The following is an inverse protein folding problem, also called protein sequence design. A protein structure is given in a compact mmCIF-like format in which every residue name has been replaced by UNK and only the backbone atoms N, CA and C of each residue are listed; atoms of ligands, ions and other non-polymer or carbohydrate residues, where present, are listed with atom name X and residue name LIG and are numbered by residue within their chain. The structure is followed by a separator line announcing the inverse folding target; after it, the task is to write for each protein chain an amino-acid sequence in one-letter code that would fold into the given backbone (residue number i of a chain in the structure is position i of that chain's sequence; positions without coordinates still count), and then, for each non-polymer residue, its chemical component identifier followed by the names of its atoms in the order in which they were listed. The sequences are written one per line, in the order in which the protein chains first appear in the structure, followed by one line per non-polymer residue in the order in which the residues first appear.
data_IF_124092433692
#
_entry.id   IF_124092433692
#
_cell.length_a   1.000
_cell.length_b   1.000
_cell.length_c   1.000
_cell.angle_alpha   90.00
_cell.angle_beta   90.00
_cell.angle_gamma   90.00
#
_symmetry.space_group_name_H-M   'P 1'
#
loop_
_entity.id
_entity.type
_entity.pdbx_description
1 polymer ?
#
# COMPACT_ATOMS: atom_id res chain seq x y z
N UNK A 1 -38.35 -30.36 -68.62
CA UNK A 1 -37.00 -30.11 -68.21
C UNK A 1 -36.72 -30.67 -67.68
N UNK A 2 -34.92 -31.24 -67.69
CA UNK A 2 -34.28 -31.78 -67.58
C UNK A 2 -34.05 -32.31 -65.88
N UNK A 3 -33.96 -33.59 -65.96
CA UNK A 3 -32.80 -34.75 -65.51
C UNK A 3 -31.83 -34.25 -64.59
N UNK A 4 -31.66 -34.99 -63.81
CA UNK A 4 -30.21 -35.41 -63.27
C UNK A 4 -30.74 -36.29 -62.16
N UNK A 5 -30.63 -37.85 -61.91
CA UNK A 5 -29.23 -38.04 -61.78
C UNK A 5 -27.86 -38.66 -61.43
N UNK A 6 -28.41 -38.89 -60.04
CA UNK A 6 -27.69 -39.84 -59.18
C UNK A 6 -25.89 -39.75 -59.75
N UNK A 7 -25.05 -40.66 -59.34
CA UNK A 7 -24.32 -40.52 -57.66
C UNK A 7 -23.13 -40.84 -57.97
N UNK A 8 -22.45 -40.28 -56.45
CA UNK A 8 -20.56 -40.96 -56.71
C UNK A 8 -20.21 -40.90 -55.00
N UNK A 9 -19.57 -42.15 -54.47
CA UNK A 9 -19.08 -42.62 -53.87
C UNK A 9 -17.51 -42.08 -54.35
N UNK A 10 -16.92 -41.38 -52.79
CA UNK A 10 -15.73 -40.83 -52.66
C UNK A 10 -15.33 -41.30 -51.53
N UNK A 11 -14.14 -42.79 -52.15
CA UNK A 11 -13.07 -43.06 -50.57
C UNK A 11 -12.10 -42.19 -50.24
N UNK A 12 -12.03 -41.77 -49.13
CA UNK A 12 -10.30 -41.38 -48.54
C UNK A 12 -10.30 -42.12 -47.26
N UNK A 13 -9.83 -43.44 -47.09
CA UNK A 13 -9.39 -43.69 -46.07
C UNK A 13 -7.77 -42.93 -46.13
N UNK A 14 -7.29 -41.89 -44.47
CA UNK A 14 -6.14 -41.87 -44.40
C UNK A 14 -6.01 -42.10 -43.17
N UNK A 15 -5.03 -43.03 -43.01
CA UNK A 15 -4.21 -42.95 -42.11
C UNK A 15 -3.44 -41.79 -41.60
N UNK A 16 -3.60 -41.47 -39.98
CA UNK A 16 -2.52 -40.22 -39.32
C UNK A 16 -2.24 -40.39 -38.56
N UNK A 17 -1.30 -41.18 -38.30
CA UNK A 17 -0.02 -41.01 -37.25
C UNK A 17 -0.63 -40.80 -35.90
N UNK A 18 -0.42 -41.84 -34.84
CA UNK A 18 -0.38 -41.89 -33.55
C UNK A 18 0.66 -40.59 -33.10
N UNK A 19 0.47 -39.42 -33.59
CA UNK A 19 1.47 -38.65 -32.49
C UNK A 19 0.67 -38.87 -30.97
N UNK A 20 1.75 -39.58 -30.42
CA UNK A 20 2.20 -39.57 -29.45
C UNK A 20 1.90 -37.89 -28.28
N UNK A 21 0.68 -37.32 -28.37
CA UNK A 21 0.82 -36.34 -27.58
C UNK A 21 2.01 -36.98 -25.94
N UNK A 22 3.01 -36.52 -25.99
CA UNK A 22 3.86 -36.51 -24.34
C UNK A 22 2.51 -35.89 -23.65
N UNK A 23 2.25 -36.48 -22.88
CA UNK A 23 1.69 -35.79 -21.49
C UNK A 23 2.62 -34.93 -21.24
N UNK A 24 2.43 -33.63 -21.24
CA UNK A 24 3.38 -32.85 -20.88
C UNK A 24 2.73 -33.00 -19.60
N UNK A 25 3.60 -33.55 -18.39
CA UNK A 25 2.66 -33.61 -16.84
C UNK A 25 2.04 -32.33 -16.39
N UNK A 26 0.78 -32.35 -16.56
CA UNK A 26 0.44 -31.47 -15.63
C UNK A 26 0.86 -31.57 -14.26
N UNK A 27 1.82 -30.87 -13.61
CA UNK A 27 2.20 -30.91 -12.64
C UNK A 27 1.03 -30.65 -11.71
N UNK A 28 0.39 -32.03 -11.36
CA UNK A 28 -0.61 -31.94 -10.62
C UNK A 28 -0.27 -30.86 -8.93
N UNK A 29 -0.47 -29.92 -9.47
CA UNK A 29 0.13 -28.47 -8.75
C UNK A 29 -0.54 -29.05 -6.82
N UNK A 30 0.76 -29.86 -6.22
CA UNK A 30 0.56 -30.77 -5.55
C UNK A 30 0.16 -30.42 -3.94
N UNK A 31 -1.08 -30.41 -3.77
CA UNK A 31 -2.07 -30.01 -2.82
C UNK A 31 -0.34 -29.70 -1.23
N UNK A 32 0.17 -28.67 -1.57
CA UNK A 32 1.58 -28.25 -0.68
C UNK A 32 0.60 -28.69 1.23
N UNK A 33 1.10 -29.54 1.56
CA UNK A 33 0.42 -29.84 3.34
C UNK A 33 0.80 -28.81 3.58
N UNK A 34 1.38 -28.00 3.59
CA UNK A 34 1.57 -26.58 4.77
C UNK A 34 0.67 -25.87 4.19
N UNK A 35 0.15 -24.68 5.42
CA UNK A 35 -0.69 -23.79 4.72
C UNK A 35 -0.01 -22.42 4.25
N UNK A 36 -0.61 -21.93 3.02
CA UNK A 36 0.14 -20.64 2.28
C UNK A 36 -0.24 -19.28 3.79
N UNK A 37 1.33 -18.46 3.65
CA UNK A 37 1.20 -17.85 4.40
C UNK A 37 0.74 -16.40 4.15
N UNK A 38 -0.36 -15.53 4.63
CA UNK A 38 -0.51 -14.37 4.15
C UNK A 38 -0.41 -13.48 5.14
N UNK A 39 0.47 -12.06 4.17
CA UNK A 39 1.15 -11.32 5.47
C UNK A 39 0.77 -10.19 5.02
N UNK A 40 0.05 -9.21 5.78
CA UNK A 40 0.08 -7.69 5.54
C UNK A 40 1.00 -7.02 5.73
N UNK A 41 1.96 -6.21 5.22
CA UNK A 41 2.82 -5.68 5.31
C UNK A 41 2.82 -4.10 6.14
N UNK A 42 3.36 -4.08 7.26
CA UNK A 42 3.42 -2.51 7.52
C UNK A 42 3.27 -1.60 6.37
N UNK A 43 2.47 -0.70 6.96
CA UNK A 43 2.56 0.18 6.04
C UNK A 43 2.31 2.00 6.37
N UNK A 44 2.36 3.16 5.98
CA UNK A 44 2.73 4.33 6.15
C UNK A 44 2.21 5.40 6.08
N UNK A 45 1.33 6.18 6.01
CA UNK A 45 0.83 7.00 5.44
C UNK A 45 0.93 8.87 6.28
N UNK A 46 0.43 9.44 5.36
CA UNK A 46 0.09 10.82 5.75
C UNK A 46 -1.67 11.25 6.31
N UNK A 47 -1.45 11.66 7.21
CA UNK A 47 -3.22 12.46 7.16
C UNK A 47 -3.43 12.82 5.80
N UNK A 48 -4.94 12.49 5.29
CA UNK A 48 -5.43 12.62 4.22
C UNK A 48 -4.51 12.22 3.08
N UNK A 49 -3.70 11.08 3.30
CA UNK A 49 -2.55 11.13 2.27
C UNK A 49 -2.92 9.72 1.62
N UNK A 50 -2.44 9.30 0.74
CA UNK A 50 -2.70 8.05 0.25
C UNK A 50 -2.03 6.88 0.52
N UNK A 51 -2.52 5.40 1.01
CA UNK A 51 -1.97 4.47 1.15
C UNK A 51 -1.64 3.21 1.25
N UNK A 52 -0.93 2.91 0.75
CA UNK A 52 -0.91 1.13 -0.31
C UNK A 52 -0.80 0.14 1.35
N UNK A 53 -1.63 -0.87 1.24
CA UNK A 53 -1.43 -2.16 2.61
C UNK A 53 -1.15 -3.13 1.18
N UNK A 54 0.28 -3.48 1.30
CA UNK A 54 0.65 -4.81 0.51
C UNK A 54 0.41 -5.94 1.26
N UNK A 55 -0.07 -7.23 0.39
CA UNK A 55 -0.80 -8.37 0.70
C UNK A 55 0.38 -9.17 0.53
N UNK A 56 1.39 -10.42 1.11
CA UNK A 56 2.13 -11.03 0.18
C UNK A 56 1.88 -12.24 0.66
N UNK A 57 2.85 -13.23 -0.38
CA UNK A 57 2.62 -15.00 0.25
C UNK A 57 4.10 -14.99 0.05
N UNK A 58 4.52 -16.15 0.84
CA UNK A 58 5.71 -16.41 1.09
C UNK A 58 6.35 -17.94 0.34
N UNK A 59 5.01 -19.12 -0.53
CA UNK A 59 5.57 -19.64 -1.61
C UNK A 59 4.61 -19.35 -2.15
N UNK A 60 5.34 -19.84 -3.88
CA UNK A 60 4.67 -19.78 -4.46
C UNK A 60 3.23 -20.76 -4.53
N UNK A 61 2.12 -20.79 -4.96
CA UNK A 61 1.09 -21.55 -5.56
C UNK A 61 -0.12 -20.89 -6.16
N UNK A 62 -0.08 -21.29 -7.13
CA UNK A 62 -0.91 -20.57 -8.29
C UNK A 62 -2.34 -20.99 -7.68
N UNK A 63 -2.87 -19.76 -8.02
CA UNK A 63 -4.43 -19.39 -7.50
C UNK A 63 -5.52 -19.03 -8.66
N UNK A 64 -6.21 -19.94 -8.78
CA UNK A 64 -6.97 -19.12 -10.02
C UNK A 64 -8.21 -18.17 -9.43
N UNK A 65 -8.50 -18.25 -8.00
CA UNK A 65 -9.73 -17.22 -7.44
C UNK A 65 -9.67 -17.34 -5.99
N UNK A 66 -10.17 -15.53 -5.36
CA UNK A 66 -9.78 -16.24 -4.16
C UNK A 66 -11.06 -14.50 -3.71
N UNK A 67 -11.01 -14.18 -2.63
CA UNK A 67 -11.52 -13.23 -1.58
C UNK A 67 -9.99 -12.99 -0.32
N UNK A 68 -10.49 -11.43 -0.06
CA UNK A 68 -9.64 -11.42 0.82
C UNK A 68 -10.10 -10.18 1.13
N UNK A 69 -10.21 -10.25 2.77
CA UNK A 69 -11.07 -9.58 3.27
C UNK A 69 -9.94 -8.52 4.72
N UNK A 70 -9.47 -7.33 4.80
CA UNK A 70 -8.77 -6.46 5.61
C UNK A 70 -9.48 -5.72 6.36
N UNK A 71 -9.79 -6.27 7.83
CA UNK A 71 -10.10 -5.10 8.57
C UNK A 71 -8.99 -4.34 9.20
N UNK A 72 -9.18 -2.83 9.42
CA UNK A 72 -8.60 -1.71 9.90
C UNK A 72 -9.57 -1.35 11.10
N UNK A 73 -8.18 -1.76 12.58
CA UNK A 73 -8.57 -1.25 13.31
C UNK A 73 -7.85 0.03 14.00
N UNK A 74 -8.77 0.93 15.04
CA UNK A 74 -7.87 2.00 15.63
C UNK A 74 -6.84 0.65 16.82
N UNK A 75 -5.63 1.24 17.29
CA UNK A 75 -5.32 0.71 18.18
C UNK A 75 -5.40 1.53 19.61
N UNK A 76 -6.32 1.08 20.37
CA UNK A 76 -6.32 1.62 21.73
C UNK A 76 -4.91 2.06 22.38
N UNK A 77 -5.31 4.10 22.36
CA UNK A 77 -3.95 4.61 23.33
C UNK A 77 -4.24 2.91 24.68
N UNK A 78 -2.96 2.88 25.24
CA UNK A 78 -2.95 2.48 26.50
C UNK A 78 -3.72 3.62 27.82
N UNK A 79 -5.23 3.22 28.00
CA UNK A 79 -5.62 4.19 28.51
C UNK A 79 -5.23 5.03 29.81
N UNK A 80 -5.19 6.09 29.93
CA UNK A 80 -5.18 6.75 31.23
C UNK A 80 -7.21 6.81 31.50
N UNK A 81 -7.25 6.07 32.63
CA UNK A 81 -8.46 5.67 32.67
C UNK A 81 -10.14 7.07 32.27
N UNK A 82 -10.99 7.37 31.39
CA UNK A 82 -11.59 8.17 31.22
C UNK A 82 -11.79 7.92 29.51
N UNK A 83 -12.56 8.04 29.06
CA UNK A 83 -12.91 8.52 27.34
C UNK A 83 -12.76 10.25 27.79
N UNK A 84 -11.40 10.41 26.65
CA UNK A 84 -10.98 11.80 26.82
C UNK A 84 -11.76 12.78 25.50
N UNK A 85 -11.78 14.07 25.18
CA UNK A 85 -12.25 14.42 24.38
C UNK A 85 -11.96 14.50 22.67
N UNK A 86 -10.31 13.28 22.33
CA UNK A 86 -9.91 12.94 21.64
C UNK A 86 -10.41 12.02 21.08
N UNK A 87 -11.18 10.84 22.36
CA UNK A 87 -12.18 9.48 21.70
C UNK A 87 -13.24 10.24 20.90
N UNK A 88 -13.93 11.18 21.54
CA UNK A 88 -15.43 11.85 21.15
C UNK A 88 -15.03 12.64 19.81
N UNK A 89 -13.66 12.88 19.21
CA UNK A 89 -13.86 13.36 18.44
C UNK A 89 -12.70 12.88 17.28
N UNK A 90 -12.84 11.39 17.30
CA UNK A 90 -11.56 11.06 16.40
C UNK A 90 -12.83 10.29 14.85
N UNK A 91 -12.28 10.05 13.91
CA UNK A 91 -12.79 10.27 12.71
C UNK A 91 -13.44 8.09 13.02
N UNK A 92 -14.54 8.40 12.81
CA UNK A 92 -15.36 7.38 13.01
C UNK A 92 -14.82 6.16 11.69
N UNK A 93 -14.37 7.16 10.43
CA UNK A 93 -13.57 6.04 9.64
C UNK A 93 -11.95 6.63 9.51
N UNK A 94 -11.03 6.07 10.39
CA UNK A 94 -9.51 6.81 9.77
C UNK A 94 -9.09 6.53 8.48
N UNK A 95 -9.53 5.50 7.87
CA UNK A 95 -9.50 4.53 6.38
C UNK A 95 -10.48 4.86 5.27
N UNK A 96 -10.30 5.25 4.31
CA UNK A 96 -11.39 5.17 3.13
C UNK A 96 -10.47 4.11 2.40
N UNK A 97 -10.99 2.89 1.67
CA UNK A 97 -10.87 2.14 0.93
C UNK A 97 -10.94 2.34 -0.47
N UNK A 98 -10.53 3.08 -1.57
CA UNK A 98 -10.13 3.27 -3.20
C UNK A 98 -10.01 2.07 -4.03
N UNK A 99 -9.15 1.54 -3.95
CA UNK A 99 -9.38 0.41 -4.96
C UNK A 99 -8.46 -0.86 -4.55
N UNK A 100 -8.22 -1.72 -5.16
CA UNK A 100 -7.00 -2.78 -5.20
C UNK A 100 -6.97 -3.59 -6.70
N UNK A 101 -5.32 -3.91 -6.80
CA UNK A 101 -5.08 -4.62 -7.40
C UNK A 101 -4.61 -6.12 -7.30
N UNK A 102 -4.76 -7.05 -7.71
CA UNK A 102 -4.16 -8.33 -7.57
C UNK A 102 -3.35 -8.62 -8.65
N UNK A 103 -2.51 -9.61 -8.33
CA UNK A 103 -1.15 -9.15 -9.49
C UNK A 103 -1.44 -10.87 -9.72
N UNK A 104 -0.95 -10.75 -10.97
CA UNK A 104 -0.63 -12.13 -11.89
C UNK A 104 0.54 -12.06 -13.12
N UNK A 105 0.90 -13.08 -13.29
CA UNK A 105 2.12 -13.03 -13.53
C UNK A 105 1.72 -12.85 -15.49
N UNK A 106 0.62 -13.72 -15.50
CA UNK A 106 0.04 -13.13 -17.15
C UNK A 106 -0.94 -12.40 -17.52
N UNK A 107 -0.94 -11.49 -15.72
CA UNK A 107 -1.71 -10.21 -15.90
C UNK A 107 -2.95 -10.65 -16.18
N UNK A 108 -3.68 -11.39 -16.28
CA UNK A 108 -5.24 -11.85 -16.09
C UNK A 108 -6.02 -11.81 -14.97
N UNK A 109 -5.82 -11.04 -13.91
CA UNK A 109 -6.28 -10.94 -12.38
C UNK A 109 -7.61 -10.06 -12.49
N UNK A 110 -9.05 -10.57 -12.72
CA UNK A 110 -9.76 -9.77 -12.59
C UNK A 110 -10.16 -9.43 -11.17
N UNK A 111 -10.51 -8.22 -11.17
CA UNK A 111 -10.19 -7.80 -9.54
C UNK A 111 -11.46 -6.63 -9.09
N UNK A 112 -12.29 -7.07 -8.01
CA UNK A 112 -13.68 -6.25 -7.87
C UNK A 112 -13.35 -5.85 -6.38
N UNK A 113 -13.19 -5.05 -5.65
CA UNK A 113 -13.18 -3.66 -4.42
C UNK A 113 -14.58 -3.36 -4.02
N UNK A 114 -14.72 -4.24 -2.71
CA UNK A 114 -16.10 -3.50 -2.21
C UNK A 114 -15.65 -2.90 -0.91
N UNK A 115 -16.22 -1.71 -0.69
CA UNK A 115 -15.99 -1.62 0.59
C UNK A 115 -17.87 -2.19 1.61
N UNK A 116 -17.34 -3.40 2.30
CA UNK A 116 -18.35 -4.36 3.33
C UNK A 116 -18.36 -3.57 4.26
N UNK A 117 -19.41 -3.16 5.11
CA UNK A 117 -19.27 -3.18 6.15
C UNK A 117 -20.54 -2.09 7.36
N UNK A 118 -21.00 -2.17 8.54
CA UNK A 118 -21.46 -1.06 9.61
C UNK A 118 -20.69 0.27 9.41
N UNK A 119 -21.49 1.13 9.50
CA UNK A 119 -20.90 2.98 9.44
C UNK A 119 -19.27 2.77 10.23
N UNK A 120 -19.14 1.72 11.06
CA UNK A 120 -18.11 1.78 12.34
C UNK A 120 -17.03 0.22 11.55
N UNK A 121 -17.59 -0.11 10.89
CA UNK A 121 -16.42 -1.40 10.43
C UNK A 121 -15.52 -0.58 9.20
N UNK A 122 -13.95 -0.97 9.13
CA UNK A 122 -13.44 -0.28 8.17
C UNK A 122 -13.17 -1.71 7.58
N UNK A 123 -13.86 -2.62 7.14
CA UNK A 123 -13.56 -3.50 6.53
C UNK A 123 -13.26 -3.92 4.63
N UNK A 124 -12.43 -3.87 4.47
CA UNK A 124 -11.85 -3.48 2.59
C UNK A 124 -12.13 -5.07 2.06
N UNK A 125 -12.94 -5.32 1.36
CA UNK A 125 -12.97 -6.67 0.74
C UNK A 125 -12.71 -6.91 -0.67
N UNK A 126 -11.92 -7.59 -0.95
CA UNK A 126 -11.27 -7.93 -2.68
C UNK A 126 -11.87 -9.34 -2.86
N UNK A 127 -12.32 -9.43 -4.28
CA UNK A 127 -12.66 -10.30 -4.96
C UNK A 127 -12.27 -10.94 -5.91
N UNK A 128 -11.10 -11.67 -6.09
CA UNK A 128 -11.31 -11.97 -7.82
C UNK A 128 -10.99 -12.92 -8.32
N UNK A 129 -10.17 -13.07 -9.51
CA UNK A 129 -10.28 -14.19 -10.34
C UNK A 129 -9.45 -14.08 -11.47
N UNK A 130 -8.51 -15.07 -12.09
CA UNK A 130 -7.43 -15.43 -12.94
C UNK A 130 -7.71 -16.28 -13.44
N UNK A 131 -7.88 -16.46 -14.65
CA UNK A 131 -8.63 -17.54 -15.98
C UNK A 131 -7.18 -18.17 -16.28
N UNK A 132 -6.68 -18.30 -16.15
CA UNK A 132 -4.89 -18.49 -16.08
C UNK A 132 -4.43 -19.41 -14.74
N UNK A 133 -5.22 -19.23 -14.02
CA UNK A 133 -4.59 -19.52 -12.20
C UNK A 133 -3.14 -19.01 -12.09
N UNK A 134 -3.05 -18.16 -12.78
CA UNK A 134 -1.77 -18.00 -12.33
C UNK A 134 -0.90 -16.62 -11.18
N UNK A 135 -2.16 -16.28 -10.32
CA UNK A 135 -2.00 -15.25 -9.37
C UNK A 135 -1.44 -16.34 -8.41
N UNK A 136 -0.22 -15.57 -7.43
CA UNK A 136 0.86 -16.45 -6.61
C UNK A 136 2.16 -17.37 -7.29
N UNK A 137 1.11 -17.53 -8.97
CA UNK A 137 2.41 -18.71 -9.67
C UNK A 137 4.30 -17.94 -9.20
N UNK A 138 4.46 -17.14 -9.05
CA UNK A 138 5.59 -16.88 -8.29
C UNK A 138 5.69 -16.18 -6.89
N UNK A 139 6.49 -16.30 -6.10
CA UNK A 139 6.77 -15.06 -4.98
C UNK A 139 6.88 -14.04 -5.34
N UNK A 140 5.32 -13.07 -4.68
CA UNK A 140 5.60 -11.66 -4.60
C UNK A 140 4.56 -11.61 -3.72
N UNK A 141 4.39 -10.02 -4.28
CA UNK A 141 2.94 -9.17 -3.67
C UNK A 141 1.99 -10.07 -4.33
N UNK A 142 0.67 -10.50 -3.67
CA UNK A 142 -0.42 -11.23 -3.84
C UNK A 142 -1.06 -10.18 -4.43
N UNK A 143 -1.78 -8.82 -3.66
CA UNK A 143 -2.23 -7.84 -3.78
C UNK A 143 -2.26 -6.44 -3.17
N UNK A 144 -2.32 -5.45 -3.70
CA UNK A 144 -1.77 -3.91 -3.12
C UNK A 144 -3.15 -3.18 -2.95
N UNK A 145 -3.87 -3.02 -1.80
CA UNK A 145 -4.66 -2.63 -1.58
C UNK A 145 -4.85 -1.15 -1.17
N UNK A 146 -5.43 0.24 -2.00
CA UNK A 146 -5.20 1.68 -2.15
C UNK A 146 -6.28 1.89 -1.01
N UNK A 147 -5.67 2.83 -0.14
CA UNK A 147 -6.80 3.70 1.22
C UNK A 147 -6.40 5.39 0.43
N UNK A 148 -7.37 6.01 1.35
CA UNK A 148 -6.84 7.06 1.64
C UNK A 148 -7.31 7.77 3.02
N UNK A 149 -6.33 7.81 4.01
CA UNK A 149 -6.22 8.37 5.31
C UNK A 149 -7.17 9.35 5.55
N UNK A 150 -8.21 9.59 6.45
CA UNK A 150 -8.90 10.81 7.20
C UNK A 150 -7.98 11.81 7.27
N UNK A 151 -8.51 12.88 6.99
CA UNK A 151 -7.65 13.98 7.03
C UNK A 151 -7.28 14.32 8.77
N UNK A 152 -8.06 14.09 9.51
CA UNK A 152 -8.00 14.39 10.63
C UNK A 152 -7.21 13.16 11.96
N UNK A 153 -7.42 12.11 11.03
CA UNK A 153 -5.87 10.99 11.81
C UNK A 153 -4.75 11.90 11.90
N UNK A 154 -4.13 11.66 13.72
CA UNK A 154 -3.13 12.64 13.81
C UNK A 154 -1.72 11.68 13.73
N UNK A 155 -0.45 11.89 13.35
CA UNK A 155 0.64 11.58 13.02
C UNK A 155 1.05 10.84 14.18
N UNK A 156 1.39 9.64 14.37
CA UNK A 156 2.01 8.65 15.78
C UNK A 156 0.48 8.12 15.77
N UNK A 157 -0.71 7.83 15.01
CA UNK A 157 -1.61 7.39 15.30
C UNK A 157 -1.44 5.80 14.52
N UNK A 158 -1.58 4.88 14.96
CA UNK A 158 -1.27 3.07 14.59
C UNK A 158 -2.98 2.38 14.63
N UNK A 159 -2.58 2.08 13.57
CA UNK A 159 -4.01 1.45 13.27
C UNK A 159 -3.38 -0.03 12.73
N UNK A 160 -3.88 -1.65 13.63
CA UNK A 160 -4.00 -2.60 13.11
C UNK A 160 -4.82 -3.21 11.88
N UNK A 161 -3.58 -3.78 11.50
CA UNK A 161 -4.17 -4.40 9.88
C UNK A 161 -4.20 -5.67 10.03
N UNK A 162 -5.65 -6.42 10.35
CA UNK A 162 -5.92 -7.89 10.23
C UNK A 162 -6.49 -8.13 8.82
N UNK A 163 -6.25 -9.76 8.65
CA UNK A 163 -6.84 -10.78 7.69
C UNK A 163 -8.41 -10.77 8.58
N UNK A 164 -9.65 -11.22 8.27
CA UNK A 164 -10.57 -11.86 8.72
C UNK A 164 -10.66 -13.05 8.04
N UNK A 165 -10.26 -13.98 8.94
CA UNK A 165 -9.91 -15.36 9.08
C UNK A 165 -10.89 -16.05 7.77
N UNK A 166 -12.20 -15.93 8.52
CA UNK A 166 -13.52 -16.29 7.67
C UNK A 166 -13.98 -15.84 7.26
N UNK A 167 -13.39 -14.60 6.35
CA UNK A 167 -13.71 -13.50 5.64
C UNK A 167 -12.77 -14.05 3.96
N UNK A 168 -11.99 -14.55 4.37
CA UNK A 168 -10.39 -14.63 3.56
C UNK A 168 -10.32 -16.00 2.97
N UNK A 169 -10.31 -16.38 1.60
CA UNK A 169 -10.40 -18.07 1.23
C UNK A 169 -10.07 -17.83 -0.35
N UNK A 170 -8.99 -19.01 -0.41
CA UNK A 170 -8.37 -18.72 -1.68
C UNK A 170 -8.64 -19.85 -2.20
N UNK A 171 -8.99 -20.09 -3.74
CA UNK A 171 -8.70 -21.54 -4.49
C UNK A 171 -7.87 -21.63 -4.99
N UNK A 172 -7.13 -22.68 -5.57
CA UNK A 172 -5.84 -22.84 -6.42
C UNK A 172 -6.26 -23.31 -7.72
N UNK A 173 -5.56 -23.66 -8.82
CA UNK A 173 -6.05 -23.89 -10.21
C UNK A 173 -6.61 -25.15 -10.40
N UNK A 174 -6.32 -25.97 -9.33
CA UNK A 174 -7.54 -27.09 -9.97
C UNK A 174 -9.10 -27.27 -8.80
N UNK A 175 -9.07 -26.30 -8.21
CA UNK A 175 -10.54 -25.40 -7.72
C UNK A 175 -10.69 -25.80 -6.39
N UNK A 176 -9.36 -26.48 -5.78
CA UNK A 176 -9.05 -26.57 -4.44
C UNK A 176 -9.27 -25.79 -3.51
N UNK A 177 -9.80 -25.37 -2.12
CA UNK A 177 -9.73 -24.67 -1.35
C UNK A 177 -7.83 -24.57 -0.37
N UNK A 178 -7.62 -23.73 -0.35
CA UNK A 178 -6.15 -23.08 -0.09
C UNK A 178 -6.04 -23.12 1.27
N UNK A 179 -5.68 -24.21 2.27
CA UNK A 179 -5.65 -23.73 3.55
C UNK A 179 -4.79 -22.58 3.90
N UNK A 180 -5.09 -22.01 5.09
CA UNK A 180 -3.95 -19.89 5.05
C UNK A 180 -3.71 -20.22 6.95
N UNK A 181 -2.62 -19.43 6.72
CA UNK A 181 -2.00 -18.85 7.92
C UNK A 181 -2.06 -17.67 7.43
N UNK A 182 -2.92 -16.64 8.17
CA UNK A 182 -2.86 -14.59 8.47
C UNK A 182 -1.87 -14.67 9.24
N UNK A 183 -1.27 -13.47 8.79
CA UNK A 183 -0.49 -12.57 9.76
C UNK A 183 -0.66 -11.51 9.63
N UNK A 184 -1.21 -10.44 10.64
CA UNK A 184 -1.69 -9.25 10.77
C UNK A 184 -0.17 -8.44 10.97
N UNK A 185 -0.25 -6.99 10.63
CA UNK A 185 0.92 -6.20 10.98
C UNK A 185 0.00 -4.90 11.11
N UNK A 186 0.81 -3.42 11.26
CA UNK A 186 0.45 -2.20 11.53
C UNK A 186 0.61 -1.26 11.30
N UNK A 187 -0.31 -0.33 10.83
CA UNK A 187 -0.03 1.38 9.69
C UNK A 187 -0.04 2.38 10.86
N UNK A 188 1.23 2.85 10.76
CA UNK A 188 1.48 4.31 11.34
C UNK A 188 1.40 5.57 10.58
N UNK A 189 0.61 6.21 11.29
CA UNK A 189 0.77 7.61 10.41
C UNK A 189 2.04 8.93 10.94
N UNK A 190 2.69 9.47 9.21
CA UNK A 190 4.17 9.92 9.75
C UNK A 190 3.96 11.40 9.12
N UNK A 191 4.18 12.12 9.53
CA UNK A 191 4.71 13.56 8.81
C UNK A 191 5.52 14.65 10.13
N UNK A 192 6.43 15.71 9.05
CA UNK A 192 6.75 16.39 10.14
C UNK A 192 5.81 17.33 10.46
N UNK A 193 5.68 17.41 11.78
CA UNK A 193 4.87 17.85 12.83
C UNK A 193 5.23 19.24 13.39
N UNK A 194 4.25 19.64 14.29
CA UNK A 194 4.35 20.80 15.20
C UNK A 194 2.97 20.31 15.73
N UNK A 195 3.91 19.61 17.51
CA UNK A 195 2.46 19.70 18.47
C UNK A 195 2.23 20.55 19.03
N UNK A 196 2.36 22.23 18.71
CA UNK A 196 1.43 23.50 19.03
C UNK A 196 1.64 24.16 17.88
N UNK A 197 0.52 24.61 17.56
CA UNK A 197 0.24 25.98 17.03
C UNK A 197 1.14 26.81 16.99
N UNK A 198 1.84 27.38 16.52
CA UNK A 198 3.03 28.90 16.14
C UNK A 198 3.00 29.34 15.06
N UNK A 199 3.35 30.65 14.83
CA UNK A 199 3.29 31.69 13.46
C UNK A 199 4.78 31.06 13.04
N UNK A 200 4.77 30.19 11.47
CA UNK A 200 5.94 29.97 10.97
C UNK A 200 5.93 30.96 9.50
N UNK A 201 6.93 32.00 9.68
CA UNK A 201 7.19 32.76 7.96
C UNK A 201 8.35 31.84 7.00
N UNK A 202 8.46 30.85 7.78
CA UNK A 202 8.79 29.97 6.39
C UNK A 202 10.16 28.78 7.23
N UNK A 203 11.16 27.99 6.70
CA UNK A 203 12.05 27.00 7.43
C UNK A 203 12.55 26.51 5.90
N UNK A 204 13.52 25.56 6.48
CA UNK A 204 13.99 24.71 6.14
C UNK A 204 13.82 22.94 6.42
N UNK A 205 13.60 22.23 5.65
CA UNK A 205 13.62 20.67 5.78
C UNK A 205 14.76 19.59 4.89
N UNK A 206 15.84 19.62 5.95
CA UNK A 206 16.63 18.26 4.70
C UNK A 206 16.49 17.29 5.69
N UNK A 207 15.99 16.25 4.67
CA UNK A 207 16.22 14.59 4.74
C UNK A 207 16.92 14.13 4.22
N UNK A 208 17.94 13.06 4.92
CA UNK A 208 18.36 12.48 4.23
C UNK A 208 18.35 10.41 4.50
N UNK A 209 18.38 9.87 3.30
CA UNK A 209 18.39 8.35 3.32
C UNK A 209 19.08 7.64 2.34
N UNK A 210 19.33 6.47 2.61
CA UNK A 210 19.88 5.65 1.17
C UNK A 210 19.68 5.54 0.13
N UNK A 211 20.10 6.05 -1.00
CA UNK A 211 19.35 6.08 -2.38
C UNK A 211 19.17 4.97 -2.76
N UNK A 212 19.79 3.82 -2.38
CA UNK A 212 19.57 2.65 -3.10
C UNK A 212 18.17 1.89 -2.85
N UNK A 213 17.44 2.44 -1.99
CA UNK A 213 15.79 1.91 -1.72
C UNK A 213 14.85 2.87 -2.68
N UNK A 214 15.09 4.27 -3.69
CA UNK A 214 14.73 5.01 -3.61
C UNK A 214 14.36 4.96 -5.47
N UNK A 215 13.44 4.88 -5.77
CA UNK A 215 12.96 4.75 -6.77
C UNK A 215 12.62 5.56 -8.00
N UNK A 216 12.83 6.73 -7.78
CA UNK A 216 13.04 8.30 -8.53
C UNK A 216 12.31 9.27 -7.34
N UNK A 217 13.02 10.59 -8.07
CA UNK A 217 12.71 12.07 -7.27
C UNK A 217 11.70 11.92 -6.76
N UNK A 218 11.74 12.34 -5.09
CA UNK A 218 10.76 12.53 -4.04
C UNK A 218 9.53 13.58 -4.64
N UNK A 219 8.68 13.29 -3.84
CA UNK A 219 7.56 14.57 -4.17
C UNK A 219 7.22 15.13 -3.23
N UNK A 220 6.76 16.87 -2.90
CA UNK A 220 6.91 17.15 -1.94
C UNK A 220 5.40 18.00 -1.69
N UNK A 221 4.64 18.14 -0.82
CA UNK A 221 3.24 18.96 -1.10
C UNK A 221 3.63 19.35 0.39
N UNK A 222 3.24 20.53 0.46
CA UNK A 222 2.71 21.84 1.67
C UNK A 222 1.27 21.61 2.01
N UNK A 223 0.83 21.40 3.18
CA UNK A 223 -0.78 21.57 3.34
C UNK A 223 -1.37 23.11 3.35
N UNK A 224 -1.86 22.83 2.44
CA UNK A 224 -2.79 24.10 1.80
C UNK A 224 -3.99 24.80 3.12
N UNK A 225 -4.05 24.10 4.11
CA UNK A 225 -4.64 24.44 5.05
C UNK A 225 -3.81 25.33 6.34
N UNK A 226 -2.87 24.76 6.12
CA UNK A 226 -2.04 26.45 6.92
C UNK A 226 -1.42 27.46 6.39
N UNK A 227 -1.84 28.16 5.54
CA UNK A 227 -2.14 29.39 4.65
C UNK A 227 -1.58 29.12 3.27
N UNK A 228 -0.99 30.29 2.91
CA UNK A 228 0.11 30.72 1.28
C UNK A 228 1.21 31.01 1.68
N UNK A 229 2.00 29.24 1.07
CA UNK A 229 3.09 28.97 1.44
C UNK A 229 3.81 28.33 0.27
N UNK A 230 4.94 29.04 -0.12
CA UNK A 230 5.38 28.47 -1.64
C UNK A 230 6.93 27.35 -1.27
N UNK A 231 6.88 26.38 -1.89
CA UNK A 231 8.53 25.64 -1.47
C UNK A 231 9.29 25.37 -2.82
N UNK A 232 10.58 25.71 -2.81
CA UNK A 232 11.60 25.16 -3.78
C UNK A 232 12.09 24.02 -3.04
N UNK A 233 12.40 22.68 -4.39
CA UNK A 233 12.86 21.55 -3.67
C UNK A 233 14.07 21.04 -4.39
N UNK A 234 14.99 21.16 -3.53
CA UNK A 234 16.25 20.08 -4.16
C UNK A 234 16.55 19.13 -3.76
N UNK A 235 16.62 18.28 -4.83
CA UNK A 235 17.01 16.57 -4.98
C UNK A 235 17.83 16.47 -5.77
N UNK A 236 18.66 17.16 -6.18
CA UNK A 236 20.11 17.30 -6.63
C UNK A 236 21.05 16.30 -6.50
N UNK A 237 21.27 15.99 -5.06
CA UNK A 237 21.84 14.75 -4.84
C UNK A 237 21.00 14.02 -4.01
N UNK A 238 21.65 12.65 -4.48
CA UNK A 238 20.85 10.52 -4.23
C UNK A 238 20.65 11.05 -2.80
N UNK A 239 19.80 10.62 -1.93
CA UNK A 239 19.62 10.01 -0.79
C UNK A 239 19.50 11.67 -0.35
N UNK A 240 19.51 12.80 -0.29
CA UNK A 240 19.09 14.22 0.31
C UNK A 240 18.44 14.37 -0.51
N UNK A 241 17.52 15.25 0.32
CA UNK A 241 16.14 16.48 0.21
C UNK A 241 16.20 17.30 0.76
N UNK A 242 16.37 19.05 0.28
CA UNK A 242 16.11 19.93 0.61
C UNK A 242 15.01 21.01 0.12
N UNK A 243 13.78 20.72 1.42
CA UNK A 243 12.60 22.14 0.94
C UNK A 243 13.16 23.05 1.41
N UNK A 244 12.96 24.37 1.07
CA UNK A 244 13.08 25.49 1.78
C UNK A 244 11.72 26.07 1.30
N UNK A 245 10.93 26.72 2.09
CA UNK A 245 9.59 26.98 2.03
C UNK A 245 9.22 28.71 2.88
N UNK A 246 8.46 29.04 2.49
CA UNK A 246 8.26 30.45 2.59
C UNK A 246 6.43 30.68 3.08
N UNK A 247 5.74 31.65 4.03
CA UNK A 247 4.65 31.96 3.69
C UNK A 247 4.86 33.33 4.21
N UNK A 248 4.38 33.79 3.17
CA UNK A 248 4.31 36.12 3.21
C UNK A 248 3.49 36.51 4.66
N UNK A 249 2.72 35.73 4.93
CA UNK A 249 1.76 36.42 6.03
C UNK A 249 2.08 36.02 7.38
N UNK A 250 3.19 34.69 7.29
CA UNK A 250 3.10 33.71 8.59
C UNK A 250 2.34 33.20 9.41
N UNK A 251 1.38 33.14 8.48
CA UNK A 251 0.14 31.68 8.13
C UNK A 251 0.33 30.55 8.48
N UNK A 252 1.76 30.05 8.34
CA UNK A 252 2.19 28.63 8.38
C UNK A 252 2.05 28.07 9.56
N UNK A 253 1.59 26.98 10.06
CA UNK A 253 1.42 26.49 11.22
C UNK A 253 0.38 26.82 11.92
N UNK A 254 -0.20 28.16 11.85
CA UNK A 254 -1.22 28.31 12.54
C UNK A 254 -2.36 27.40 13.07
N UNK A 255 -2.23 26.52 12.25
CA UNK A 255 -3.21 25.07 12.73
C UNK A 255 -1.91 24.11 13.51
N UNK A 256 -2.31 23.44 14.19
CA UNK A 256 -1.54 22.16 14.02
C UNK A 256 -1.44 21.24 13.29
N UNK A 257 -0.63 20.13 13.36
CA UNK A 257 -0.43 19.34 12.09
C UNK A 257 0.78 18.89 11.06
N UNK A 258 0.35 17.83 10.30
CA UNK A 258 1.25 17.82 9.24
C UNK A 258 2.18 19.12 8.14
N UNK A 259 3.05 19.61 8.69
CA UNK A 259 3.52 21.09 7.63
C UNK A 259 3.61 20.79 6.42
N UNK A 260 4.64 19.59 6.24
CA UNK A 260 4.95 18.95 5.38
C UNK A 260 5.29 17.49 4.88
N UNK A 261 4.77 17.64 3.50
CA UNK A 261 4.30 16.00 3.33
C UNK A 261 5.25 15.94 1.99
N UNK A 262 6.11 14.25 2.31
CA UNK A 262 7.18 14.06 1.70
C UNK A 262 6.76 12.71 0.97
N UNK A 263 6.51 12.56 -0.18
CA UNK A 263 6.14 11.12 -0.87
C UNK A 263 7.57 10.77 -1.26
N UNK A 264 7.85 9.55 -0.91
CA UNK A 264 9.17 9.11 -2.27
C UNK A 264 9.34 8.02 -2.49
N UNK A 265 8.84 7.73 -4.10
CA UNK A 265 9.01 6.25 -4.35
C UNK A 265 9.73 5.54 -4.08
N UNK A 266 9.54 3.94 -3.99
CA UNK A 266 10.31 3.26 -3.45
C UNK A 266 11.16 1.98 -5.10
N UNK A 267 12.33 1.85 -4.70
CA UNK A 267 12.80 1.13 -5.99
C UNK A 267 12.29 -0.08 -6.43
N UNK A 268 11.84 -0.72 -7.30
CA UNK A 268 11.46 -1.52 -7.80
C UNK A 268 12.15 -2.67 -7.52
N UNK A 269 13.83 -2.56 -7.47
CA UNK A 269 14.68 -3.34 -7.44
C UNK A 269 15.16 -3.39 -5.90
N UNK A 270 14.31 -2.45 -4.83
CA UNK A 270 15.10 -3.00 -3.51
C UNK A 270 14.95 -4.18 -2.73
N UNK A 271 15.63 -4.26 -2.64
CA UNK A 271 15.42 -6.28 -1.82
C UNK A 271 14.99 -5.68 -0.78
N UNK A 272 13.74 -7.00 -0.18
CA UNK A 272 12.80 -7.24 0.67
C UNK A 272 14.20 -6.97 2.04
N UNK A 273 13.08 -6.57 3.22
CA UNK A 273 13.84 -6.70 4.10
C UNK A 273 15.15 -5.48 4.18
N UNK A 274 14.84 -4.60 3.13
CA UNK A 274 16.12 -3.17 2.99
C UNK A 274 15.13 -2.28 4.00
N UNK A 275 16.02 -1.98 5.24
CA UNK A 275 15.96 -0.46 5.72
C UNK A 275 16.35 0.52 5.57
N UNK A 276 15.51 1.80 5.14
CA UNK A 276 17.16 3.02 5.45
C UNK A 276 15.70 4.17 6.49
N UNK A 277 16.84 4.54 6.81
CA UNK A 277 16.56 5.51 8.53
C UNK A 277 16.05 6.61 7.08
N UNK A 278 15.33 7.66 7.84
CA UNK A 278 14.79 9.17 6.94
C UNK A 278 15.26 9.73 8.45
N UNK A 279 16.57 10.27 7.86
CA UNK A 279 16.80 10.88 9.53
C UNK A 279 16.79 12.63 8.90
N UNK A 280 16.07 13.44 9.83
CA UNK A 280 16.39 14.44 9.61
C UNK A 280 17.64 15.15 10.07
N UNK A 281 18.25 16.10 9.32
CA UNK A 281 19.45 16.55 9.60
C UNK A 281 19.51 18.03 10.23
N UNK A 282 19.87 17.83 11.44
CA UNK A 282 19.83 18.81 12.55
C UNK A 282 20.17 19.96 11.90
N UNK A 283 21.50 20.17 11.53
CA UNK A 283 22.09 21.34 10.91
C UNK A 283 21.28 21.77 9.76
N UNK A 284 20.40 21.27 9.08
CA UNK A 284 20.23 21.19 7.90
C UNK A 284 18.52 21.55 7.74
N UNK A 285 17.72 21.63 9.24
CA UNK A 285 16.42 21.88 9.70
C UNK A 285 16.01 22.85 10.43
N UNK A 286 15.35 23.51 10.17
CA UNK A 286 15.03 24.69 11.08
C UNK A 286 13.37 25.10 10.30
N UNK A 287 12.86 25.70 11.41
CA UNK A 287 11.35 26.77 11.20
C UNK A 287 11.86 28.10 11.68
N UNK A 288 11.34 29.32 10.79
CA UNK A 288 11.72 30.67 11.09
C UNK A 288 10.30 31.07 11.55
N UNK A 289 10.52 32.04 12.75
CA UNK A 289 9.26 32.78 13.23
C UNK A 289 9.08 34.23 12.57
N UNK A 290 7.88 34.83 12.68
CA UNK A 290 7.78 36.19 11.86
C UNK A 290 8.99 36.49 11.92
N UNK A 291 9.90 36.75 13.03
CA UNK A 291 11.02 37.65 13.10
C UNK A 291 11.97 37.22 12.46
N UNK A 292 12.26 36.18 11.42
CA UNK A 292 13.26 35.42 11.11
C UNK A 292 14.30 34.39 12.01
N UNK A 293 13.99 34.53 12.95
CA UNK A 293 14.50 33.74 14.38
C UNK A 293 14.04 32.48 13.83
N UNK A 294 15.09 31.26 14.11
CA UNK A 294 15.28 30.20 14.27
C UNK A 294 14.32 29.30 15.52
N UNK A 295 13.52 28.87 15.22
CA UNK A 295 12.63 27.63 16.59
C UNK A 295 13.22 26.32 17.20
N UNK A 296 13.57 26.75 18.19
CA UNK A 296 14.32 25.31 18.72
C UNK A 296 13.20 24.33 18.61
N UNK A 297 13.97 23.53 18.23
CA UNK A 297 13.15 22.37 18.07
C UNK A 297 13.86 20.86 18.54
N UNK A 298 12.87 19.75 18.63
CA UNK A 298 12.92 18.40 19.24
C UNK A 298 12.93 17.97 17.52
N UNK A 299 14.14 17.06 17.11
CA UNK A 299 13.58 16.39 15.89
C UNK A 299 13.23 15.43 15.93
N UNK A 300 12.43 14.44 15.42
CA UNK A 300 12.25 13.01 15.34
C UNK A 300 12.23 12.28 14.23
N UNK A 301 13.75 11.46 13.94
CA UNK A 301 13.24 10.22 12.68
C UNK A 301 12.73 9.11 12.15
N UNK A 302 12.10 8.71 11.28
CA UNK A 302 11.68 7.78 10.89
C UNK A 302 12.67 7.13 10.06
N UNK A 303 11.93 5.96 10.22
CA UNK A 303 12.34 4.63 9.12
C UNK A 303 11.29 4.25 7.84
N UNK A 304 11.92 3.92 6.41
CA UNK A 304 10.97 3.37 5.80
C UNK A 304 11.65 1.79 5.86
N UNK A 305 10.99 0.89 6.06
CA UNK A 305 11.09 -0.53 5.62
C UNK A 305 10.81 -0.93 4.67
N UNK A 306 11.14 -1.92 3.58
CA UNK A 306 11.18 -2.77 2.46
C UNK A 306 11.08 -3.62 2.71
N UNK A 307 9.41 -4.53 2.85
CA UNK A 307 9.35 -5.59 3.38
C UNK A 307 8.45 -6.01 2.46
#
# INVERSE_FOLDING_TARGET
MRRFRSPFAFVLMLLLAGAALAKIPVDDGGASSKPLVLRLNPAIGAPGGLVAVVLRTYAPRPIRQGQVSIRVARRPHPAKLGLTLDDLTAPVRPLTFLSATVYSPKNDALTQGLLNGLADSQLAKVTFQSPSGSVNSADGPLAVFLFRLDPSVQPGDTFDLTLDPVQTGLTDSAGKPVTLAPRSDVLTVRGVNTFEPFLVSGGRITLTWNPAVAGGAPTVKLDPRYGRSTSTVDSSRPGRLVVDFKSADASFNSVPGTIVAISMPVAASAAIGSSSPFTLDPAGTYLLTRKGRKVRQALQNGTVSIQ
#
